data_IF_185155891958
#
_entry.id   IF_185155891958
#
_cell.length_a   1.000
_cell.length_b   1.000
_cell.length_c   1.000
_cell.angle_alpha   90.00
_cell.angle_beta   90.00
_cell.angle_gamma   90.00
#
_symmetry.space_group_name_H-M   'P 1'
#
loop_
_entity.id
_entity.type
_entity.pdbx_description
1 polymer ?
#
# COMPACT_ATOMS: atom_id res chain seq x y z
N UNK A 1 -21.89 7.47 8.88
CA UNK A 1 -20.92 6.26 8.88
C UNK A 1 -19.83 6.91 8.08
N UNK A 2 -19.01 6.99 8.45
CA UNK A 2 -17.49 7.33 7.74
C UNK A 2 -17.62 5.82 6.47
N UNK A 3 -17.22 6.53 4.89
CA UNK A 3 -16.82 5.61 4.20
C UNK A 3 -15.26 5.34 4.20
N UNK A 4 -14.61 3.54 4.23
CA UNK A 4 -13.51 3.64 3.72
C UNK A 4 -13.59 3.25 2.73
N UNK A 5 -12.37 3.68 1.57
CA UNK A 5 -12.34 3.60 0.36
C UNK A 5 -10.70 2.94 0.31
N UNK A 6 -10.68 1.71 -0.49
CA UNK A 6 -9.26 1.19 -0.66
C UNK A 6 -9.05 1.83 -2.23
N UNK A 7 -7.58 2.00 -2.04
CA UNK A 7 -7.18 2.90 -2.73
C UNK A 7 -5.59 1.80 -3.57
N UNK A 8 -6.05 1.43 -4.71
CA UNK A 8 -4.77 0.74 -4.65
C UNK A 8 -4.41 0.70 -6.22
N UNK A 9 -3.28 -0.25 -6.91
CA UNK A 9 -2.83 0.09 -7.98
C UNK A 9 -1.62 -1.16 -8.46
N UNK A 10 -1.08 -0.83 -9.73
CA UNK A 10 0.12 -1.91 -9.99
C UNK A 10 1.24 -1.02 -9.18
N UNK A 11 2.54 -1.59 -9.10
CA UNK A 11 3.66 -0.94 -9.14
C UNK A 11 4.20 0.39 -10.25
N UNK A 12 4.07 1.40 -9.88
CA UNK A 12 4.66 2.64 -10.64
C UNK A 12 3.61 2.84 -11.30
N UNK A 13 2.12 2.59 -11.08
CA UNK A 13 1.29 3.33 -11.51
C UNK A 13 0.93 4.46 -11.23
N UNK A 14 1.63 5.08 -10.14
CA UNK A 14 1.01 6.40 -9.52
C UNK A 14 0.10 6.89 -8.35
N UNK A 15 -0.11 5.73 -7.47
CA UNK A 15 -0.79 5.72 -6.70
C UNK A 15 -0.64 6.52 -5.68
N UNK A 16 0.81 6.88 -5.28
CA UNK A 16 1.43 7.80 -4.37
C UNK A 16 0.78 9.09 -4.81
N UNK A 17 1.32 9.43 -5.99
CA UNK A 17 0.27 10.73 -6.47
C UNK A 17 -0.91 11.17 -6.24
N UNK A 18 -1.56 10.02 -6.83
CA UNK A 18 -2.88 10.27 -6.34
C UNK A 18 -3.30 10.46 -4.44
N UNK A 19 -2.86 9.32 -4.20
CA UNK A 19 -2.52 9.58 -2.46
C UNK A 19 -2.14 11.39 -2.08
N UNK A 20 -1.65 11.52 -2.69
CA UNK A 20 -0.96 12.85 -2.23
C UNK A 20 -1.68 14.01 -2.68
N UNK A 21 -2.53 13.61 -3.89
CA UNK A 21 -3.41 14.77 -3.90
C UNK A 21 -4.94 14.64 -3.32
N UNK A 22 -5.42 13.42 -2.54
CA UNK A 22 -5.89 13.20 -1.90
C UNK A 22 -6.21 14.06 -0.26
N UNK A 23 -4.52 13.54 -0.07
CA UNK A 23 -3.96 14.26 1.24
C UNK A 23 -4.80 16.20 1.38
N UNK A 24 -4.18 16.42 -0.06
CA UNK A 24 -3.89 17.57 0.02
C UNK A 24 -5.12 18.60 -0.29
N UNK A 25 -6.47 17.92 -0.66
CA UNK A 25 -7.63 17.59 -0.44
C UNK A 25 -8.35 17.31 0.45
N UNK A 26 -7.96 17.20 1.89
CA UNK A 26 -8.47 17.36 3.53
C UNK A 26 -8.58 15.82 3.18
N UNK A 27 -8.18 14.66 2.84
CA UNK A 27 -9.11 13.56 2.66
C UNK A 27 -7.86 12.62 3.85
N UNK A 28 -8.13 12.11 4.61
CA UNK A 28 -7.14 11.21 5.38
C UNK A 28 -7.45 10.18 4.63
N UNK A 29 -5.42 9.81 4.43
CA UNK A 29 -5.43 8.93 4.04
C UNK A 29 -4.27 7.49 4.79
N UNK A 30 -4.48 6.42 5.42
CA UNK A 30 -3.95 5.83 6.19
C UNK A 30 -2.44 4.60 5.20
N UNK A 31 -1.88 5.31 5.11
CA UNK A 31 -0.75 4.34 4.35
C UNK A 31 -0.61 3.00 5.22
N UNK A 32 -0.34 1.65 4.48
CA UNK A 32 -0.20 0.72 4.98
C UNK A 32 1.30 0.46 4.97
N UNK A 33 2.03 0.53 3.89
CA UNK A 33 3.69 0.48 3.79
C UNK A 33 4.07 1.25 5.15
N UNK A 34 3.38 2.93 5.14
CA UNK A 34 3.68 3.31 6.86
C UNK A 34 3.38 2.42 8.04
N UNK A 35 2.24 2.06 7.75
CA UNK A 35 1.95 1.31 9.23
C UNK A 35 2.86 0.23 9.52
N UNK A 36 3.37 -0.69 8.04
CA UNK A 36 3.96 -1.89 8.24
C UNK A 36 5.35 -1.33 8.79
N UNK A 37 6.10 -0.29 8.85
CA UNK A 37 6.96 0.43 9.14
C UNK A 37 7.11 0.53 11.18
N UNK A 38 5.56 1.27 11.50
CA UNK A 38 5.19 1.73 12.11
C UNK A 38 5.53 0.26 13.43
N UNK A 39 5.02 -0.50 12.83
CA UNK A 39 4.64 -2.20 13.52
C UNK A 39 5.76 -2.54 13.80
N UNK A 40 7.15 -1.77 13.29
CA UNK A 40 8.65 -3.18 13.35
C UNK A 40 9.26 -1.56 14.22
N UNK A 41 8.94 -0.53 14.63
CA UNK A 41 9.64 0.30 15.37
C UNK A 41 10.24 -0.33 16.76
N UNK A 42 11.42 0.12 17.17
CA UNK A 42 12.06 0.06 18.82
C UNK A 42 10.51 -0.10 19.76
N UNK A 43 10.64 -1.19 20.63
CA UNK A 43 9.74 -1.56 21.54
C UNK A 43 8.49 -1.83 21.09
N UNK A 44 8.41 -1.99 19.88
CA UNK A 44 6.68 -2.50 19.37
C UNK A 44 6.72 -3.93 19.40
N UNK A 45 5.87 -4.49 19.25
CA UNK A 45 5.78 -5.68 19.54
C UNK A 45 5.97 -6.33 18.38
N UNK A 46 5.80 -6.05 17.06
CA UNK A 46 6.60 -6.35 15.64
C UNK A 46 7.84 -6.75 15.64
N UNK A 47 8.35 -6.03 16.21
CA UNK A 47 10.05 -6.00 16.61
C UNK A 47 10.51 -7.19 17.10
N UNK A 48 9.65 -6.82 18.69
CA UNK A 48 9.83 -8.44 19.53
C UNK A 48 9.36 -9.36 19.07
N UNK A 49 8.43 -9.80 18.25
CA UNK A 49 8.04 -11.02 17.71
C UNK A 49 9.71 -11.18 16.72
N UNK A 50 9.83 -10.56 15.93
CA UNK A 50 10.96 -10.40 14.85
C UNK A 50 12.21 -10.68 15.22
N UNK A 51 12.43 -10.42 16.46
CA UNK A 51 13.86 -10.53 16.82
C UNK A 51 13.74 -12.05 17.62
N UNK A 52 12.40 -12.37 18.18
CA UNK A 52 12.46 -14.06 18.82
C UNK A 52 12.45 -14.62 17.49
N UNK A 53 12.39 -14.68 16.41
CA UNK A 53 12.62 -15.76 15.71
C UNK A 53 13.33 -15.59 14.68
N UNK A 54 14.10 -14.24 14.35
CA UNK A 54 15.17 -14.35 13.14
C UNK A 54 16.59 -14.12 14.35
N UNK A 55 16.58 -13.86 15.61
CA UNK A 55 17.54 -13.49 16.59
C UNK A 55 18.06 -12.27 16.20
N UNK A 56 19.35 -11.57 17.00
CA UNK A 56 19.56 -10.69 17.08
C UNK A 56 20.40 -9.95 15.70
N UNK A 57 20.58 -10.42 14.97
CA UNK A 57 21.36 -10.20 13.85
C UNK A 57 20.61 -9.31 12.99
N UNK A 58 19.21 -9.00 13.26
CA UNK A 58 18.16 -8.29 12.39
C UNK A 58 18.26 -7.03 12.81
N UNK A 59 18.74 -6.85 14.04
CA UNK A 59 18.78 -5.06 14.87
C UNK A 59 20.11 -4.82 14.37
N UNK A 60 20.05 -3.57 14.39
CA UNK A 60 21.03 -2.46 14.62
C UNK A 60 21.87 -2.11 15.87
N UNK A 61 22.86 -1.53 15.69
CA UNK A 61 23.21 -1.33 17.48
C UNK A 61 22.70 -0.56 18.20
N UNK A 62 21.41 0.78 17.78
CA UNK A 62 20.86 1.15 17.92
C UNK A 62 19.16 0.95 18.58
N UNK A 63 18.77 -0.35 18.64
CA UNK A 63 17.98 -1.12 18.45
C UNK A 63 16.74 -1.27 17.74
N UNK A 64 17.20 -0.50 16.53
CA UNK A 64 16.57 -0.64 15.33
C UNK A 64 16.50 -1.64 14.23
N UNK A 65 15.23 -2.09 13.58
CA UNK A 65 15.26 -3.11 12.45
C UNK A 65 16.42 -2.88 11.43
N UNK A 66 17.26 -3.90 11.71
CA UNK A 66 18.00 -3.90 10.48
C UNK A 66 17.55 -4.58 9.05
N UNK A 67 16.75 -3.66 8.80
CA UNK A 67 15.72 -4.54 7.13
C UNK A 67 16.91 -4.62 6.16
N UNK A 68 17.67 -4.68 6.19
CA UNK A 68 18.73 -5.47 5.07
C UNK A 68 19.17 -6.62 5.68
N UNK A 69 19.47 -6.85 6.46
CA UNK A 69 19.46 -8.05 7.23
C UNK A 69 18.41 -8.78 7.22
N UNK A 70 17.33 -8.39 7.26
CA UNK A 70 16.00 -8.96 7.40
C UNK A 70 15.88 -9.38 6.25
N UNK A 71 15.57 -8.77 4.78
CA UNK A 71 15.54 -9.18 3.61
C UNK A 71 16.68 -10.05 3.38
N UNK A 72 17.57 -9.96 3.41
CA UNK A 72 18.55 -11.30 3.04
C UNK A 72 18.32 -12.40 3.79
N UNK A 73 17.48 -12.69 4.65
CA UNK A 73 17.14 -14.00 5.07
C UNK A 73 15.28 -14.38 4.57
N UNK A 74 15.15 -13.50 4.57
CA UNK A 74 13.55 -13.98 3.74
C UNK A 74 13.49 -13.83 2.37
N UNK A 75 13.87 -13.17 1.42
CA UNK A 75 14.41 -12.91 0.35
C UNK A 75 14.54 -14.46 -0.38
N UNK A 76 15.40 -15.42 0.21
CA UNK A 76 16.27 -16.85 -0.45
C UNK A 76 15.14 -17.91 0.73
N UNK A 77 14.44 -17.55 1.45
CA UNK A 77 14.02 -18.57 2.36
C UNK A 77 12.35 -18.22 2.44
N UNK A 78 11.55 -18.94 1.63
CA UNK A 78 9.97 -18.93 1.51
C UNK A 78 9.55 -19.46 2.81
N UNK A 79 9.80 -19.76 3.95
CA UNK A 79 9.28 -20.08 5.06
C UNK A 79 9.62 -18.92 6.44
N UNK A 80 10.84 -18.88 5.95
CA UNK A 80 11.47 -17.48 6.23
C UNK A 80 10.36 -15.81 5.98
N UNK A 81 9.92 -16.07 5.10
CA UNK A 81 8.71 -15.00 4.65
C UNK A 81 7.92 -15.24 5.12
N UNK A 82 7.18 -16.21 4.98
CA UNK A 82 5.77 -16.91 5.49
C UNK A 82 5.65 -16.57 7.41
N UNK A 83 6.72 -16.81 8.01
CA UNK A 83 7.03 -16.86 9.60
C UNK A 83 7.17 -14.99 9.53
N UNK A 84 7.35 -14.67 8.37
CA UNK A 84 7.64 -12.86 8.95
C UNK A 84 5.91 -12.28 8.28
N UNK A 85 5.37 -12.87 7.36
CA UNK A 85 4.28 -12.19 7.09
C UNK A 85 2.90 -12.85 8.57
N UNK A 86 3.18 -14.04 9.00
CA UNK A 86 2.51 -14.45 9.86
C UNK A 86 2.56 -13.75 11.09
N UNK A 87 3.96 -13.28 11.50
CA UNK A 87 3.84 -12.16 12.74
C UNK A 87 3.54 -10.81 12.29
N UNK A 88 3.37 -10.28 10.81
CA UNK A 88 3.36 -8.85 10.74
C UNK A 88 1.83 -8.51 10.18
N UNK A 89 1.40 -9.41 9.26
CA UNK A 89 -0.30 -9.08 9.10
C UNK A 89 -1.22 -8.45 9.95
N UNK A 90 -0.90 -9.34 10.84
CA UNK A 90 -2.48 -9.13 12.05
C UNK A 90 -2.19 -7.89 12.51
N UNK A 91 -0.61 -7.90 12.91
CA UNK A 91 -0.46 -6.29 14.03
C UNK A 91 -0.47 -5.21 12.45
N UNK A 92 -0.46 -5.48 11.49
CA UNK A 92 -0.93 -4.29 10.22
C UNK A 92 -2.23 -3.89 10.10
N UNK A 93 -3.18 -5.31 10.27
CA UNK A 93 -4.52 -4.53 10.11
C UNK A 93 -4.82 -4.54 11.34
N UNK A 94 -4.35 -4.72 12.43
CA UNK A 94 -4.79 -3.67 13.71
C UNK A 94 -4.60 -2.59 13.70
N UNK A 95 -3.89 -2.22 13.11
CA UNK A 95 -3.21 -0.91 13.37
C UNK A 95 -3.69 -0.03 12.46
N UNK A 96 -4.12 -0.62 11.33
CA UNK A 96 -4.73 0.46 9.84
C UNK A 96 -5.93 0.38 10.51
N UNK A 97 -6.82 -0.65 10.83
CA UNK A 97 -7.87 -0.14 11.51
C UNK A 97 -8.61 0.57 12.52
N UNK A 98 -7.42 0.60 13.85
CA UNK A 98 -7.08 1.52 14.52
C UNK A 98 -7.40 2.84 14.61
N UNK A 99 -6.40 2.71 13.57
CA UNK A 99 -6.41 4.47 12.74
C UNK A 99 -7.77 4.86 11.85
N UNK A 100 -8.39 4.04 11.52
CA UNK A 100 -9.85 4.48 10.50
C UNK A 100 -10.62 4.24 12.02
N UNK A 101 -10.84 3.79 13.03
CA UNK A 101 -11.83 3.69 13.67
C UNK A 101 -11.38 5.42 14.78
N UNK A 102 -9.85 5.45 15.08
CA UNK A 102 -10.11 6.72 14.98
C UNK A 102 -10.43 7.74 14.48
N UNK A 103 -10.87 8.01 13.04
CA UNK A 103 -10.96 9.01 12.16
C UNK A 103 -12.75 8.74 12.07
N UNK A 104 -12.98 7.76 12.37
CA UNK A 104 -14.82 7.14 12.99
C UNK A 104 -15.20 8.16 14.11
N UNK A 105 -14.99 7.84 15.15
CA UNK A 105 -14.75 8.62 16.03
C UNK A 105 -14.98 10.58 16.18
N UNK A 106 -14.04 10.56 15.19
CA UNK A 106 -13.56 12.36 14.82
C UNK A 106 -15.07 12.71 13.53
N UNK A 107 -15.64 11.61 13.44
CA UNK A 107 -16.83 11.79 12.56
C UNK A 107 -16.08 12.28 11.04
N UNK A 108 -15.14 11.67 10.40
CA UNK A 108 -14.46 11.73 9.20
C UNK A 108 -15.50 11.28 8.53
N UNK A 109 -16.27 11.46 7.34
CA UNK A 109 -16.73 11.14 6.32
C UNK A 109 -16.56 10.15 5.74
N UNK A 110 -15.18 10.34 5.39
CA UNK A 110 -14.31 9.21 4.51
C UNK A 110 -13.10 9.30 4.71
N UNK A 111 -12.94 8.31 4.22
CA UNK A 111 -11.30 7.69 4.64
C UNK A 111 -10.55 6.87 3.73
N UNK A 112 -9.71 7.33 3.36
CA UNK A 112 -8.98 6.07 2.47
C UNK A 112 -7.67 5.62 2.81
N UNK A 113 -7.91 4.12 2.12
CA UNK A 113 -7.07 2.69 2.85
C UNK A 113 -6.20 3.07 1.87
N UNK A 114 -5.08 3.50 1.60
CA UNK A 114 -3.62 3.52 0.73
C UNK A 114 -2.71 2.09 0.27
N UNK A 115 -3.43 1.01 -0.23
CA UNK A 115 -2.52 -0.45 0.17
C UNK A 115 -2.53 -0.86 -1.30
N UNK A 116 -0.90 -1.09 -1.60
CA UNK A 116 -0.83 -1.65 -2.92
C UNK A 116 -0.81 -3.09 -3.23
N UNK A 117 -1.37 -4.10 -2.46
CA UNK A 117 -1.67 -5.30 -2.20
C UNK A 117 -3.14 -5.59 -1.60
N UNK A 118 -4.12 -4.80 -2.30
CA UNK A 118 -5.46 -4.15 -2.03
C UNK A 118 -6.32 -5.63 -1.46
N UNK A 119 -6.18 -6.18 -3.02
CA UNK A 119 -6.60 -7.33 -3.03
C UNK A 119 -6.07 -9.03 -2.88
N UNK A 120 -5.17 -8.81 -3.14
CA UNK A 120 -4.13 -9.80 -2.52
C UNK A 120 -4.05 -10.32 -1.09
N UNK A 121 -4.39 -9.26 -0.13
CA UNK A 121 -3.99 -9.41 1.27
C UNK A 121 -6.01 -9.51 1.59
N UNK A 122 -7.02 -9.31 0.74
CA UNK A 122 -8.54 -9.51 1.28
C UNK A 122 -8.75 -8.29 1.85
N UNK A 123 -8.18 -7.00 1.72
CA UNK A 123 -8.47 -5.34 2.41
C UNK A 123 -9.12 -4.89 1.95
N UNK A 124 -10.00 -5.24 0.62
CA UNK A 124 -11.51 -5.12 -0.30
C UNK A 124 -12.67 -5.22 0.43
N UNK A 125 -12.41 -6.50 1.35
CA UNK A 125 -13.48 -7.42 1.86
C UNK A 125 -13.79 -6.04 3.03
N UNK A 126 -13.07 -5.30 3.68
CA UNK A 126 -13.37 -4.31 4.32
C UNK A 126 -13.45 -2.54 4.05
N UNK A 127 -13.61 -2.56 2.52
CA UNK A 127 -13.59 -1.44 1.93
C UNK A 127 -15.44 -1.08 1.71
N UNK A 128 -15.96 0.31 1.54
CA UNK A 128 -17.17 0.54 0.74
C UNK A 128 -16.93 0.53 -0.65
N UNK A 129 -15.91 1.02 -1.35
CA UNK A 129 -15.33 1.14 -2.53
C UNK A 129 -14.09 0.83 -2.46
N UNK A 130 -13.64 0.36 -3.49
CA UNK A 130 -12.02 0.42 -4.18
C UNK A 130 -11.97 1.36 -5.60
N UNK A 131 -10.79 1.99 -5.36
CA UNK A 131 -10.34 3.05 -6.39
C UNK A 131 -9.36 2.33 -6.84
N UNK A 132 -8.91 1.77 -8.00
CA UNK A 132 -7.85 1.55 -9.06
C UNK A 132 -6.90 2.32 -9.79
N UNK A 133 -5.47 2.81 -9.32
CA UNK A 133 -4.72 3.64 -10.05
C UNK A 133 -4.43 3.26 -11.01
N UNK A 134 -4.42 2.69 -12.72
CA UNK A 134 -4.00 2.56 -13.42
C UNK A 134 -2.86 3.53 -14.23
N UNK A 135 -2.35 2.51 -15.65
CA UNK A 135 -1.17 3.12 -16.38
C UNK A 135 -1.27 2.29 -17.73
N UNK A 136 -0.79 2.71 -18.87
CA UNK A 136 -0.55 1.47 -19.84
C UNK A 136 0.84 0.92 -19.50
N UNK A 137 0.94 -0.62 -19.93
CA UNK A 137 1.92 -1.96 -19.65
C UNK A 137 3.17 -0.72 -19.91
N UNK A 138 3.57 0.05 -20.81
CA UNK A 138 4.66 0.07 -21.41
C UNK A 138 5.46 1.21 -20.64
N UNK A 139 4.20 2.37 -20.28
CA UNK A 139 4.39 3.31 -19.09
C UNK A 139 4.88 2.85 -17.97
N UNK A 140 3.88 1.79 -17.38
CA UNK A 140 4.38 1.44 -16.21
C UNK A 140 5.72 0.89 -16.38
N UNK A 141 6.54 -0.18 -16.91
CA UNK A 141 7.63 -0.66 -17.29
C UNK A 141 8.62 0.73 -16.88
N UNK A 142 8.45 1.60 -18.18
CA UNK A 142 9.52 2.70 -18.29
C UNK A 142 9.52 3.51 -16.94
N UNK A 143 8.48 3.73 -16.11
CA UNK A 143 8.70 4.18 -14.67
C UNK A 143 9.33 3.21 -13.84
N UNK A 144 8.70 2.09 -13.62
CA UNK A 144 9.80 1.46 -12.57
C UNK A 144 10.76 0.85 -13.11
N UNK A 145 11.60 1.36 -14.34
CA UNK A 145 13.14 0.98 -14.41
C UNK A 145 13.86 2.12 -13.66
N UNK A 146 12.84 3.95 -14.07
CA UNK A 146 13.37 4.63 -13.71
C UNK A 146 13.47 4.86 -12.55
N UNK A 147 12.78 4.46 -12.18
CA UNK A 147 12.51 4.54 -10.47
C UNK A 147 13.31 4.19 -9.67
N UNK A 148 13.53 2.48 -10.11
CA UNK A 148 14.41 1.41 -9.43
C UNK A 148 15.79 1.29 -9.78
N UNK A 149 15.73 2.24 -10.76
CA UNK A 149 17.05 2.02 -11.93
C UNK A 149 17.43 0.38 -11.94
N UNK A 150 16.70 -0.72 -12.39
CA UNK A 150 16.66 -1.98 -12.75
C UNK A 150 16.79 -2.02 -14.30
N UNK A 151 16.62 -3.61 -14.51
CA UNK A 151 16.58 -3.95 -16.17
C UNK A 151 15.06 -4.04 -16.30
N UNK A 152 15.08 -4.35 -17.24
CA UNK A 152 13.30 -4.44 -17.79
C UNK A 152 13.21 -5.82 -17.58
N UNK A 153 13.69 -6.77 -17.57
CA UNK A 153 13.40 -8.50 -17.20
C UNK A 153 13.44 -8.30 -15.57
N UNK A 154 14.13 -7.16 -14.97
CA UNK A 154 13.90 -7.22 -13.30
C UNK A 154 12.47 -6.74 -12.91
N UNK A 155 12.20 -5.32 -13.94
CA UNK A 155 11.03 -4.68 -13.60
C UNK A 155 9.45 -5.76 -14.32
N UNK A 156 9.84 -6.02 -15.41
CA UNK A 156 8.52 -7.46 -15.36
C UNK A 156 8.31 -8.28 -14.69
N UNK A 157 9.04 -8.89 -14.19
CA UNK A 157 9.21 -10.12 -13.13
C UNK A 157 8.33 -9.13 -11.87
N UNK A 158 8.86 -7.92 -11.33
CA UNK A 158 8.45 -7.19 -10.31
C UNK A 158 7.20 -7.35 -10.40
N UNK A 159 6.21 -6.77 -11.72
CA UNK A 159 5.14 -6.59 -12.44
C UNK A 159 4.07 -7.76 -12.01
N UNK A 160 4.89 -8.74 -12.73
CA UNK A 160 4.56 -9.83 -12.77
C UNK A 160 4.06 -10.94 -11.67
N UNK A 161 4.86 -10.20 -10.25
CA UNK A 161 5.00 -10.73 -9.04
C UNK A 161 3.71 -10.19 -8.49
N UNK A 162 2.44 -9.34 -9.23
CA UNK A 162 1.58 -8.36 -8.48
C UNK A 162 0.25 -9.12 -9.46
N UNK A 163 -0.91 -9.24 -8.64
CA UNK A 163 -2.32 -9.23 -9.14
C UNK A 163 -2.13 -8.14 -10.59
N UNK A 164 -2.52 -9.27 -11.98
CA UNK A 164 -2.64 -8.57 -12.95
C UNK A 164 -3.24 -7.12 -12.76
N UNK A 165 -3.28 -6.03 -13.61
CA UNK A 165 -3.53 -4.68 -13.44
C UNK A 165 -4.82 -4.52 -13.52
N UNK A 166 -5.33 -5.57 -15.23
CA UNK A 166 -6.74 -5.66 -15.91
C UNK A 166 -7.47 -6.44 -14.40
N UNK A 167 -6.79 -7.38 -13.99
CA UNK A 167 -8.04 -7.79 -12.70
C UNK A 167 -7.95 -6.84 -11.45
N UNK A 168 -7.57 -6.19 -11.18
CA UNK A 168 -7.78 -4.91 -10.54
C UNK A 168 -8.65 -3.93 -10.79
N UNK A 169 -8.58 -3.76 -11.91
CA UNK A 169 -9.24 -2.82 -12.80
C UNK A 169 -10.80 -3.39 -12.65
N UNK A 170 -10.78 -4.89 -13.12
CA UNK A 170 -12.09 -5.45 -13.45
C UNK A 170 -12.52 -5.36 -11.98
N UNK A 171 -11.89 -5.65 -10.79
CA UNK A 171 -12.82 -5.48 -9.33
C UNK A 171 -13.00 -3.99 -8.96
N UNK A 172 -12.75 -3.09 -9.37
CA UNK A 172 -12.65 -1.62 -9.39
C UNK A 172 -14.25 -1.08 -9.38
N UNK A 173 -14.26 -0.47 -8.31
CA UNK A 173 -15.63 0.49 -8.56
C UNK A 173 -15.55 1.60 -9.48
N UNK A 174 -14.06 2.21 -8.74
CA UNK A 174 -13.70 3.40 -9.62
C UNK A 174 -12.43 3.34 -10.20
N UNK A 175 -12.03 3.83 -11.43
CA UNK A 175 -10.53 3.65 -11.97
C UNK A 175 -10.63 5.41 -12.33
N UNK A 176 -8.96 5.54 -11.73
CA UNK A 176 -8.00 6.66 -12.79
C UNK A 176 -7.01 6.74 -13.27
N UNK A 177 -7.33 6.58 -14.67
CA UNK A 177 -5.97 6.63 -15.58
C UNK A 177 -5.09 7.51 -15.07
N UNK A 178 -3.68 7.35 -15.34
CA UNK A 178 -2.37 8.16 -14.67
C UNK A 178 -1.72 8.09 -15.99
N UNK A 179 -2.14 8.05 -17.70
CA UNK A 179 -1.44 8.12 -18.66
C UNK A 179 -1.06 9.45 -19.11
N UNK A 180 -2.08 10.29 -18.29
CA UNK A 180 -2.24 11.77 -18.95
C UNK A 180 -1.46 12.84 -17.63
N UNK A 181 -1.24 13.72 -18.32
CA UNK A 181 -0.85 14.78 -17.70
C UNK A 181 -1.19 15.32 -15.81
N UNK A 182 -0.81 15.78 -15.19
CA UNK A 182 -1.12 16.21 -13.95
C UNK A 182 -1.84 16.86 -13.58
N UNK A 183 -2.30 18.06 -15.05
CA UNK A 183 -3.58 18.47 -14.39
C UNK A 183 -4.80 17.47 -14.72
N UNK A 184 -4.68 16.75 -15.91
CA UNK A 184 -5.74 15.64 -16.32
C UNK A 184 -6.02 14.70 -14.88
N UNK A 185 -4.72 14.32 -14.14
CA UNK A 185 -4.83 13.33 -13.08
C UNK A 185 -5.77 14.30 -11.99
N UNK A 186 -5.42 15.22 -11.75
CA UNK A 186 -6.19 16.08 -10.49
C UNK A 186 -7.53 16.36 -11.11
N UNK A 187 -7.91 16.45 -12.01
CA UNK A 187 -9.75 16.78 -12.07
C UNK A 187 -10.29 15.28 -12.19
N UNK A 188 -9.83 13.79 -12.60
CA UNK A 188 -9.98 13.34 -12.57
C UNK A 188 -10.46 12.82 -10.79
N UNK A 189 -9.14 12.83 -10.17
CA UNK A 189 -9.60 12.93 -8.20
C UNK A 189 -10.26 14.01 -7.85
N UNK A 190 -10.85 14.92 -8.19
CA UNK A 190 -11.69 15.97 -7.96
C UNK A 190 -12.76 15.38 -8.41
N UNK A 191 -12.89 14.86 -9.16
CA UNK A 191 -14.19 14.07 -9.99
C UNK A 191 -14.83 12.91 -9.28
N UNK A 192 -13.65 12.16 -8.86
CA UNK A 192 -13.70 10.64 -7.72
C UNK A 192 -14.16 11.77 -6.31
N UNK A 193 -13.89 12.41 -5.69
CA UNK A 193 -14.08 13.39 -4.36
C UNK A 193 -15.63 13.59 -4.60
N UNK A 194 -15.91 14.18 -5.04
CA UNK A 194 -17.22 14.25 -5.73
C UNK A 194 -18.60 13.04 -5.76
N UNK A 195 -17.78 12.37 -6.04
CA UNK A 195 -18.68 10.71 -6.30
C UNK A 195 -18.34 10.10 -4.62
N UNK A 196 -17.61 10.15 -4.54
CA UNK A 196 -17.60 9.50 -3.09
C UNK A 196 -18.11 10.41 -1.90
N UNK A 197 -18.54 11.72 -2.07
CA UNK A 197 -19.02 12.02 -1.27
C UNK A 197 -20.84 12.01 -1.28
N UNK A 198 -21.38 11.86 -2.50
CA UNK A 198 -22.20 12.03 -3.26
C UNK A 198 -23.21 10.65 -3.17
N UNK A 199 -22.48 9.74 -2.61
CA UNK A 199 -23.05 8.11 -2.42
C UNK A 199 -22.98 7.81 -0.96
#
# INVERSE_FOLDING_TARGET
MTKIVGLTGGIATGKTTVSNILRQAGIPVIDADQVARQVQTPDSVGLTRIVKVFGPKVLLPTGELNRPALAKIVFNDKEALKKLNEILQPLIYDAIFAQADTLKKQEISLVVLDVPLLFEQHYDEDCDYVVVVYTDPQTQLKRLMARDHCSKEEAQARIAAQMPLSEKEARADFKINNNGDQTALQKQVASLINQLKAK
#
